data_IF_961323623312
#
_entry.id   IF_961323623312
#
_cell.length_a   1.000
_cell.length_b   1.000
_cell.length_c   1.000
_cell.angle_alpha   90.00
_cell.angle_beta   90.00
_cell.angle_gamma   90.00
#
_symmetry.space_group_name_H-M   'P 1'
#
loop_
_entity.id
_entity.type
_entity.pdbx_description
1 polymer ?
#
# COMPACT_ATOMS: atom_id res chain seq x y z
N UNK A 1 -1.66 -50.57 27.87
CA UNK A 1 -1.93 -49.62 26.48
C UNK A 1 -2.30 -48.49 26.02
N UNK A 2 -3.18 -47.65 27.29
CA UNK A 2 -3.74 -46.19 26.84
C UNK A 2 -2.65 -45.05 27.64
N UNK A 3 -1.75 -45.63 28.50
CA UNK A 3 -0.16 -44.83 28.81
C UNK A 3 0.80 -44.67 28.12
N UNK A 4 1.23 -45.54 27.34
CA UNK A 4 2.34 -45.06 26.52
C UNK A 4 2.04 -44.17 25.39
N UNK A 5 0.62 -44.52 24.48
CA UNK A 5 -0.06 -43.30 23.24
C UNK A 5 -0.08 -41.67 24.08
N UNK A 6 0.07 -41.76 25.01
CA UNK A 6 0.32 -40.43 25.78
C UNK A 6 1.30 -39.64 26.07
N UNK A 7 2.34 -40.70 25.73
CA UNK A 7 3.46 -40.24 26.68
C UNK A 7 4.99 -40.01 25.84
N UNK A 8 3.94 -40.31 23.86
CA UNK A 8 4.83 -39.90 22.69
C UNK A 8 4.10 -38.39 22.63
N UNK A 9 3.85 -38.04 23.32
CA UNK A 9 3.54 -36.20 23.24
C UNK A 9 4.01 -35.31 23.66
N UNK A 10 5.12 -36.17 25.02
CA UNK A 10 5.69 -35.72 25.56
C UNK A 10 6.65 -34.92 24.60
N UNK A 11 7.29 -33.45 24.78
CA UNK A 11 7.45 -32.14 23.89
C UNK A 11 9.36 -32.81 24.17
N UNK A 12 9.36 -33.90 23.03
CA UNK A 12 10.87 -34.41 22.66
C UNK A 12 11.64 -32.80 22.30
N UNK A 13 12.69 -32.73 23.32
CA UNK A 13 13.59 -31.71 22.92
C UNK A 13 13.89 -31.30 21.91
N UNK A 14 13.43 -30.88 20.98
CA UNK A 14 13.94 -30.82 19.57
C UNK A 14 15.09 -30.33 19.92
N UNK A 15 16.14 -30.98 18.60
CA UNK A 15 17.66 -31.15 18.74
C UNK A 15 17.80 -29.04 18.64
N UNK A 16 18.85 -28.41 19.01
CA UNK A 16 18.49 -26.79 18.34
C UNK A 16 18.68 -26.82 17.08
N UNK A 17 18.81 -27.82 16.10
CA UNK A 17 18.86 -27.75 14.60
C UNK A 17 17.64 -27.50 14.15
N UNK A 18 16.34 -28.33 15.36
CA UNK A 18 15.20 -28.83 14.82
C UNK A 18 14.58 -27.65 15.28
N UNK A 19 14.78 -27.36 16.61
CA UNK A 19 14.03 -26.08 17.05
C UNK A 19 14.54 -24.94 16.03
N UNK A 20 16.32 -24.39 15.72
CA UNK A 20 16.23 -23.46 14.98
C UNK A 20 15.58 -23.39 13.48
N UNK A 21 15.84 -24.78 12.74
CA UNK A 21 14.79 -24.91 11.60
C UNK A 21 13.20 -24.77 11.66
N UNK A 22 13.00 -24.80 12.89
CA UNK A 22 11.02 -24.92 13.12
C UNK A 22 11.04 -23.39 12.94
N UNK A 23 11.95 -23.19 13.82
CA UNK A 23 11.28 -21.53 14.16
C UNK A 23 11.72 -20.55 12.92
N UNK A 24 13.09 -21.11 12.11
CA UNK A 24 12.88 -20.49 11.00
C UNK A 24 12.24 -20.55 9.60
N UNK A 25 11.34 -21.64 9.69
CA UNK A 25 10.26 -22.23 9.18
C UNK A 25 9.05 -21.18 9.73
N UNK A 26 8.96 -21.57 10.76
CA UNK A 26 7.98 -20.19 11.26
C UNK A 26 7.92 -18.85 10.65
N UNK A 27 9.27 -18.47 10.79
CA UNK A 27 9.74 -16.61 9.93
C UNK A 27 9.36 -16.91 8.85
N UNK A 28 9.84 -17.70 8.13
CA UNK A 28 9.40 -17.92 6.69
C UNK A 28 8.48 -18.01 6.24
N UNK A 29 7.38 -18.97 6.87
CA UNK A 29 6.22 -19.20 6.94
C UNK A 29 5.31 -17.80 6.91
N UNK A 30 5.63 -17.41 8.05
CA UNK A 30 5.00 -15.97 8.24
C UNK A 30 5.41 -15.06 7.42
N UNK A 31 6.90 -14.74 6.73
CA UNK A 31 6.89 -13.49 5.54
C UNK A 31 6.08 -14.17 4.53
N UNK A 32 6.04 -15.42 4.22
CA UNK A 32 5.04 -15.74 2.78
C UNK A 32 3.88 -16.09 3.10
N UNK A 33 2.99 -15.93 3.83
CA UNK A 33 1.70 -15.08 4.68
C UNK A 33 1.71 -13.71 4.57
N UNK A 34 2.46 -12.82 5.39
CA UNK A 34 3.00 -11.93 4.62
C UNK A 34 2.49 -10.90 3.34
N UNK A 35 3.15 -11.91 2.58
CA UNK A 35 3.29 -11.60 0.86
C UNK A 35 1.84 -11.97 0.48
N UNK A 36 0.81 -12.77 1.09
CA UNK A 36 0.11 -13.56 0.99
C UNK A 36 -1.38 -12.30 0.48
N UNK A 37 -1.52 -11.59 1.42
CA UNK A 37 -2.38 -10.39 2.31
C UNK A 37 -2.53 -9.09 1.86
N UNK A 38 -0.67 -8.86 1.69
CA UNK A 38 -0.97 -7.66 1.15
C UNK A 38 -0.85 -6.51 0.15
N UNK A 39 -0.66 -7.63 -0.78
CA UNK A 39 -0.92 -7.19 -2.38
C UNK A 39 -2.60 -6.64 -2.59
N UNK A 40 -3.40 -7.33 -2.35
CA UNK A 40 -4.85 -6.88 -2.57
C UNK A 40 -5.11 -5.54 -2.04
N UNK A 41 -5.27 -4.96 -0.95
CA UNK A 41 -5.39 -3.82 -0.81
C UNK A 41 -4.55 -2.58 -1.29
N UNK A 42 -3.52 -2.78 -2.11
CA UNK A 42 -2.60 -2.14 -2.86
C UNK A 42 -3.07 -2.03 -3.69
N UNK A 43 -3.39 -2.97 -4.27
CA UNK A 43 -3.87 -2.91 -6.07
C UNK A 43 -5.14 -2.44 -6.07
N UNK A 44 -6.61 -2.50 -5.16
CA UNK A 44 -8.13 -1.52 -5.04
C UNK A 44 -7.49 -0.31 -4.61
N UNK A 45 -6.54 0.10 -3.91
CA UNK A 45 -6.60 1.40 -3.56
C UNK A 45 -5.88 2.12 -4.92
N UNK A 46 -4.56 1.78 -5.46
CA UNK A 46 -4.32 2.26 -6.95
C UNK A 46 -5.42 2.03 -7.73
N UNK A 47 -5.91 1.26 -8.28
CA UNK A 47 -7.12 1.20 -9.08
C UNK A 47 -8.28 2.19 -8.86
N UNK A 48 -8.88 1.94 -7.55
CA UNK A 48 -9.51 3.65 -7.38
C UNK A 48 -8.90 5.13 -7.45
N UNK A 49 -7.97 5.04 -7.39
CA UNK A 49 -7.08 6.36 -7.75
C UNK A 49 -7.00 6.50 -8.70
N UNK A 50 -6.07 5.92 -9.73
CA UNK A 50 -6.60 6.35 -11.07
C UNK A 50 -7.69 6.06 -12.01
N UNK A 51 -8.68 5.29 -11.33
CA UNK A 51 -10.01 5.53 -11.92
C UNK A 51 -10.61 6.73 -11.85
N UNK A 52 -10.26 7.63 -10.39
CA UNK A 52 -10.99 8.68 -9.80
C UNK A 52 -10.67 9.54 -10.67
N UNK A 53 -8.64 9.60 -10.86
CA UNK A 53 -8.38 10.44 -11.73
C UNK A 53 -8.37 10.54 -13.04
N UNK A 54 -8.74 9.53 -13.74
CA UNK A 54 -8.94 9.90 -14.74
C UNK A 54 -10.98 10.06 -15.06
N UNK A 55 -11.41 9.34 -14.28
CA UNK A 55 -12.62 10.16 -14.02
C UNK A 55 -13.06 11.92 -13.71
N UNK A 56 -12.18 12.18 -12.96
CA UNK A 56 -11.87 13.75 -12.68
C UNK A 56 -11.35 14.23 -14.37
N UNK A 57 -10.43 13.70 -15.07
CA UNK A 57 -9.69 14.43 -16.25
C UNK A 57 -10.69 14.13 -17.09
N UNK A 58 -11.34 13.20 -17.65
CA UNK A 58 -12.76 13.08 -18.54
C UNK A 58 -14.24 14.43 -17.67
N UNK A 59 -14.04 14.68 -16.49
CA UNK A 59 -15.41 15.41 -16.43
C UNK A 59 -15.06 16.96 -16.33
N UNK A 60 -13.91 17.31 -16.16
CA UNK A 60 -13.08 18.64 -16.11
C UNK A 60 -13.03 18.77 -17.70
N UNK A 61 -12.65 17.88 -18.38
CA UNK A 61 -12.34 18.15 -20.32
C UNK A 61 -13.38 18.28 -20.98
N UNK A 62 -14.74 17.39 -20.60
CA UNK A 62 -16.42 17.79 -20.99
C UNK A 62 -17.48 18.37 -20.21
N UNK A 63 -17.36 18.86 -19.50
CA UNK A 63 -18.07 19.28 -18.58
C UNK A 63 -17.61 21.44 -17.77
N UNK A 64 -16.52 21.37 -17.90
CA UNK A 64 -15.23 22.59 -17.97
C UNK A 64 -15.85 22.67 -16.59
N UNK A 65 -16.73 21.97 -15.71
CA UNK A 65 -17.48 22.44 -14.37
C UNK A 65 -16.46 22.12 -13.18
N UNK A 66 -15.98 23.03 -12.20
CA UNK A 66 -15.34 22.84 -10.95
C UNK A 66 -15.90 21.82 -10.35
N UNK A 67 -17.34 21.42 -10.08
CA UNK A 67 -18.16 20.22 -9.27
C UNK A 67 -17.61 18.88 -9.85
N UNK A 68 -16.45 18.92 -10.60
CA UNK A 68 -16.00 17.33 -11.25
C UNK A 68 -15.35 17.17 -10.05
N UNK A 69 -14.84 17.59 -9.31
CA UNK A 69 -13.64 17.33 -8.33
C UNK A 69 -14.48 16.32 -7.15
N UNK A 70 -15.55 16.51 -6.84
CA UNK A 70 -16.56 15.95 -5.97
C UNK A 70 -15.87 13.94 -6.18
N UNK A 71 -15.58 13.80 -7.70
CA UNK A 71 -15.44 12.21 -8.17
C UNK A 71 -13.81 12.15 -7.03
N UNK A 72 -13.62 12.87 -6.02
CA UNK A 72 -11.85 12.02 -5.32
C UNK A 72 -13.07 11.69 -4.28
N UNK A 73 -14.26 11.71 -4.09
CA UNK A 73 -14.97 10.53 -2.81
C UNK A 73 -15.09 9.51 -3.43
N UNK A 74 -14.96 9.06 -4.66
CA UNK A 74 -14.97 7.68 -5.71
C UNK A 74 -13.85 6.76 -4.51
N UNK A 75 -12.72 7.38 -4.34
CA UNK A 75 -11.36 6.39 -3.80
C UNK A 75 -11.92 6.37 -2.33
N UNK A 76 -12.60 7.01 -1.42
CA UNK A 76 -13.35 6.41 0.14
C UNK A 76 -14.34 5.84 -0.11
N UNK A 77 -14.92 6.42 -1.13
CA UNK A 77 -16.27 5.41 -1.04
C UNK A 77 -15.98 3.87 -1.68
N UNK A 78 -14.72 3.55 -2.45
CA UNK A 78 -14.39 2.10 -2.62
C UNK A 78 -13.42 1.01 -1.71
N UNK A 79 -12.65 2.30 -1.22
CA UNK A 79 -11.45 1.85 -0.18
C UNK A 79 -12.16 1.40 1.36
N UNK A 80 -13.00 2.48 1.67
CA UNK A 80 -13.71 1.75 3.34
C UNK A 80 -14.50 0.88 3.02
N UNK A 81 -15.36 0.92 2.00
CA UNK A 81 -16.54 -0.95 1.87
C UNK A 81 -15.17 -1.93 1.88
N UNK A 82 -13.75 -1.36 1.02
CA UNK A 82 -13.54 -2.61 0.80
C UNK A 82 -12.71 -3.18 1.97
N UNK A 83 -11.73 -2.29 2.93
CA UNK A 83 -11.62 -2.35 4.53
C UNK A 83 -12.20 -2.90 5.16
N UNK A 84 -13.66 -2.48 5.73
CA UNK A 84 -14.73 -3.55 6.33
C UNK A 84 -15.06 -4.61 5.80
N UNK A 85 -14.91 -5.33 4.53
CA UNK A 85 -14.89 -6.04 4.13
C UNK A 85 -13.57 -7.06 4.18
N UNK A 86 -12.80 -6.48 4.66
CA UNK A 86 -11.43 -7.15 4.53
C UNK A 86 -11.09 -7.45 6.55
N UNK A 87 -11.54 -6.77 7.09
CA UNK A 87 -11.56 -6.52 8.66
C UNK A 87 -12.47 -8.00 8.97
N UNK A 88 -13.41 -8.30 8.33
CA UNK A 88 -14.06 -9.68 8.77
C UNK A 88 -13.21 -10.52 8.77
N UNK A 89 -11.98 -11.10 8.07
CA UNK A 89 -11.08 -12.13 7.85
C UNK A 89 -10.57 -11.94 9.52
N UNK A 90 -10.46 -13.08 10.08
CA UNK A 90 -9.57 -13.54 11.41
C UNK A 90 -8.67 -12.59 11.51
N UNK A 91 -7.74 -11.67 12.84
CA UNK A 91 -6.70 -11.09 12.72
C UNK A 91 -5.18 -11.72 12.67
N UNK A 92 -4.87 -11.59 11.44
CA UNK A 92 -3.85 -11.76 11.09
C UNK A 92 -2.80 -11.29 12.00
N UNK A 93 -1.98 -11.97 13.02
CA UNK A 93 -0.93 -11.73 13.46
C UNK A 93 0.27 -10.61 13.01
N UNK A 94 -0.01 -9.40 13.69
CA UNK A 94 0.33 -8.31 13.40
C UNK A 94 2.03 -8.50 13.51
N UNK A 95 2.76 -8.38 12.82
CA UNK A 95 4.05 -7.85 12.82
C UNK A 95 4.72 -7.24 13.75
N UNK A 96 5.77 -6.94 14.04
CA UNK A 96 6.70 -5.99 14.31
C UNK A 96 7.00 -4.99 13.04
N UNK A 97 6.55 -5.89 12.15
CA UNK A 97 6.84 -4.87 10.74
C UNK A 97 5.45 -3.62 10.31
N UNK A 98 4.52 -4.56 10.42
CA UNK A 98 3.17 -4.18 10.34
C UNK A 98 2.81 -3.44 11.38
N UNK A 99 3.30 -3.06 12.01
CA UNK A 99 3.16 -1.67 13.15
C UNK A 99 3.90 -0.81 13.00
N UNK A 100 5.27 -1.12 12.32
CA UNK A 100 6.32 -0.32 11.64
C UNK A 100 5.71 0.54 10.80
N UNK A 101 5.37 -0.11 9.93
CA UNK A 101 4.69 0.60 8.60
C UNK A 101 3.04 1.21 8.76
N UNK A 102 2.14 0.74 9.98
CA UNK A 102 1.18 1.30 10.16
C UNK A 102 1.64 2.81 11.08
N UNK A 103 2.80 2.92 11.57
CA UNK A 103 2.95 4.34 12.43
C UNK A 103 4.02 5.30 11.41
N UNK A 104 4.27 4.33 10.55
CA UNK A 104 4.72 6.15 9.07
C UNK A 104 3.26 6.01 8.77
N UNK A 105 2.48 5.11 8.28
CA UNK A 105 1.87 5.92 7.74
C UNK A 105 0.59 6.77 8.75
N UNK A 106 0.67 6.59 9.67
CA UNK A 106 -0.38 7.52 10.69
C UNK A 106 0.69 8.84 10.40
N UNK A 107 2.17 9.11 10.77
CA UNK A 107 2.80 9.74 10.51
C UNK A 107 2.71 11.25 9.77
N UNK A 108 3.01 10.16 8.41
CA UNK A 108 2.57 10.76 6.82
C UNK A 108 0.86 11.23 6.33
N UNK A 109 0.30 10.22 7.33
CA UNK A 109 -1.53 11.21 7.08
C UNK A 109 -1.38 12.07 8.24
N UNK A 110 -0.98 12.42 8.92
CA UNK A 110 -0.64 13.45 9.90
C UNK A 110 -0.25 15.07 9.61
N UNK A 111 0.94 14.71 8.51
CA UNK A 111 1.92 15.38 7.71
C UNK A 111 0.67 15.77 6.54
N UNK A 112 0.31 15.06 5.61
CA UNK A 112 -0.75 15.70 5.03
C UNK A 112 -1.77 16.30 5.76
N UNK A 113 -2.22 15.73 6.31
CA UNK A 113 -3.69 16.63 6.66
C UNK A 113 -3.33 18.39 7.21
N UNK A 114 -1.67 18.36 8.31
CA UNK A 114 -1.22 19.68 8.39
C UNK A 114 -1.41 20.73 7.03
N UNK A 115 -0.64 19.82 6.08
CA UNK A 115 -0.26 20.70 5.15
C UNK A 115 -1.63 20.73 4.33
N UNK A 116 -2.52 20.25 4.10
CA UNK A 116 -4.02 20.41 3.49
C UNK A 116 -4.44 21.96 4.28
N UNK A 117 -4.78 21.69 5.69
CA UNK A 117 -5.34 22.97 6.81
C UNK A 117 -4.57 24.09 5.85
N UNK A 118 -3.01 23.91 5.98
CA UNK A 118 -2.54 25.02 5.33
C UNK A 118 -2.28 25.77 4.26
N UNK A 119 -2.90 24.60 3.04
CA UNK A 119 -3.58 24.73 1.92
C UNK A 119 -4.32 25.63 1.72
N UNK A 120 -5.36 25.41 2.89
CA UNK A 120 -7.07 25.65 2.57
C UNK A 120 -6.95 27.04 3.38
N UNK A 121 -6.11 27.36 4.56
CA UNK A 121 -5.70 28.67 4.85
C UNK A 121 -5.07 29.89 4.04
N UNK A 122 -4.89 29.92 2.96
CA UNK A 122 -4.53 30.39 2.12
C UNK A 122 -2.65 30.58 2.35
N UNK A 123 -2.02 29.67 3.46
CA UNK A 123 -0.69 29.97 3.47
C UNK A 123 0.47 29.81 2.37
N UNK A 124 -0.38 28.90 1.34
CA UNK A 124 0.83 28.03 0.56
C UNK A 124 -0.41 27.50 -0.61
N UNK A 125 -0.05 28.65 -1.50
CA UNK A 125 -0.33 28.07 -2.97
C UNK A 125 -0.11 26.90 -3.45
N UNK A 126 -0.40 25.82 -2.71
CA UNK A 126 0.48 24.15 -3.21
C UNK A 126 -0.61 23.85 -3.76
N UNK A 127 0.09 23.25 -4.86
CA UNK A 127 -0.08 22.17 -5.83
C UNK A 127 -0.51 21.01 -5.13
N UNK A 128 -1.89 20.93 -4.64
CA UNK A 128 -2.25 19.56 -3.97
C UNK A 128 -2.16 18.30 -4.17
N UNK A 129 -2.48 17.67 -5.59
CA UNK A 129 -1.47 16.55 -6.22
C UNK A 129 0.10 16.64 -5.86
N UNK A 130 0.50 17.38 -6.26
CA UNK A 130 2.00 16.91 -5.95
C UNK A 130 2.49 16.68 -4.76
N UNK A 131 1.74 17.63 -3.61
CA UNK A 131 2.01 16.98 -2.27
C UNK A 131 1.73 16.23 -1.83
N UNK A 132 0.15 16.02 -2.32
CA UNK A 132 -0.16 13.94 -1.93
C UNK A 132 0.66 13.07 -2.74
N UNK A 133 1.41 13.47 -3.92
CA UNK A 133 2.06 12.14 -4.53
C UNK A 133 3.35 12.23 -4.02
N UNK A 134 4.20 13.39 -3.55
CA UNK A 134 5.70 13.66 -2.80
C UNK A 134 5.16 12.66 -1.81
N UNK A 135 4.17 12.89 -0.79
CA UNK A 135 3.93 12.18 0.56
C UNK A 135 3.73 10.45 0.11
N UNK A 136 3.31 10.21 -0.51
CA UNK A 136 2.70 8.85 -0.76
C UNK A 136 3.76 8.56 -1.26
N UNK A 137 4.48 8.62 -1.95
CA UNK A 137 5.83 8.36 -2.90
C UNK A 137 6.41 8.26 -1.50
N UNK A 138 7.21 8.74 -0.86
CA UNK A 138 7.70 8.80 0.70
C UNK A 138 7.35 7.39 1.54
N UNK A 139 6.26 7.60 1.81
CA UNK A 139 5.71 6.33 2.60
C UNK A 139 5.52 5.07 2.01
N UNK A 140 5.75 5.22 0.74
CA UNK A 140 5.63 3.25 -0.14
C UNK A 140 7.65 3.34 -0.10
N UNK A 141 8.13 4.24 -0.47
CA UNK A 141 10.17 4.24 -0.44
C UNK A 141 10.18 3.34 1.08
N UNK A 142 9.71 4.34 2.32
CA UNK A 142 9.99 3.83 3.29
C UNK A 142 9.51 2.47 3.70
N UNK A 143 8.20 2.17 3.58
CA UNK A 143 7.69 0.52 3.40
C UNK A 143 8.24 0.34 2.76
N UNK A 144 8.71 0.04 1.62
CA UNK A 144 9.34 -0.69 0.66
C UNK A 144 10.57 -1.10 1.53
N UNK A 145 11.84 -0.55 1.33
CA UNK A 145 12.64 -0.28 2.49
C UNK A 145 12.31 -1.35 3.60
N UNK A 146 11.31 -0.67 4.65
CA UNK A 146 11.42 -1.68 5.72
C UNK A 146 11.04 -3.33 5.81
N UNK A 147 10.15 -3.33 4.77
CA UNK A 147 9.40 -4.26 3.90
C UNK A 147 10.24 -5.85 3.09
N UNK A 148 11.51 -4.38 2.73
CA UNK A 148 12.55 -5.19 1.83
C UNK A 148 11.99 -5.92 0.88
N UNK A 149 11.09 -5.13 0.38
CA UNK A 149 9.89 -5.24 -1.11
C UNK A 149 10.25 -4.06 -2.06
N UNK A 150 11.72 -4.63 -2.88
CA UNK A 150 12.18 -3.82 -4.17
C UNK A 150 11.48 -2.73 -5.11
N UNK A 151 10.17 -3.69 -5.51
CA UNK A 151 9.11 -2.83 -6.20
C UNK A 151 8.59 -2.12 -5.97
N UNK A 152 7.95 -1.94 -4.41
CA UNK A 152 7.32 -0.93 -4.06
C UNK A 152 8.68 -0.25 -3.52
N UNK A 153 9.56 0.37 -3.46
CA UNK A 153 10.83 0.93 -3.26
C UNK A 153 10.56 1.73 -4.23
N UNK A 154 11.13 1.17 -5.79
CA UNK A 154 11.38 1.42 -6.86
C UNK A 154 10.20 2.23 -7.38
N UNK A 155 8.48 1.77 -7.47
CA UNK A 155 7.76 2.34 -7.54
C UNK A 155 7.57 3.52 -6.77
N UNK A 156 7.97 3.66 -5.46
CA UNK A 156 7.72 4.72 -4.35
C UNK A 156 9.01 5.88 -5.24
N UNK A 157 10.12 5.40 -5.29
CA UNK A 157 11.18 6.38 -5.78
C UNK A 157 10.59 7.16 -7.70
N UNK A 158 10.00 6.00 -8.27
CA UNK A 158 9.24 6.43 -9.18
C UNK A 158 8.44 7.81 -8.88
N UNK A 159 7.70 7.73 -8.13
CA UNK A 159 6.54 8.36 -7.83
C UNK A 159 6.80 9.87 -7.49
N UNK A 160 8.39 9.40 -6.33
CA UNK A 160 9.00 10.92 -5.69
C UNK A 160 9.65 11.63 -7.12
N UNK A 161 9.89 11.28 -8.26
CA UNK A 161 10.67 11.95 -9.45
C UNK A 161 9.78 12.49 -10.35
N UNK A 162 8.57 11.77 -10.36
CA UNK A 162 7.20 12.04 -10.97
C UNK A 162 6.63 13.49 -9.94
N UNK A 163 6.74 13.36 -8.76
CA UNK A 163 6.09 14.28 -8.21
C UNK A 163 6.99 15.82 -8.45
N UNK A 164 8.24 15.56 -8.47
CA UNK A 164 8.50 17.33 -8.82
C UNK A 164 8.53 17.94 -9.87
N UNK A 165 8.12 16.84 -11.61
CA UNK A 165 7.65 16.75 -12.93
C UNK A 165 6.27 17.65 -12.60
N UNK A 166 5.69 16.95 -11.88
CA UNK A 166 4.47 17.77 -11.58
C UNK A 166 4.23 19.33 -10.94
N UNK A 167 5.46 19.72 -10.63
CA UNK A 167 5.70 20.94 -10.12
C UNK A 167 6.22 21.93 -11.80
N UNK A 168 7.01 20.99 -12.33
CA UNK A 168 6.99 21.97 -13.67
C UNK A 168 5.73 22.16 -14.72
N UNK A 169 5.01 21.30 -14.78
CA UNK A 169 3.54 21.02 -15.57
C UNK A 169 3.17 22.24 -15.35
N UNK A 170 2.25 22.85 -15.87
CA UNK A 170 1.18 24.30 -16.32
C UNK A 170 0.20 23.61 -16.46
N UNK A 171 0.04 22.81 -17.48
CA UNK A 171 -0.91 21.74 -18.49
C UNK A 171 -1.79 21.02 -17.26
N UNK A 172 -3.22 20.84 -16.86
CA UNK A 172 -4.15 20.45 -16.19
C UNK A 172 -4.35 19.19 -16.86
N UNK A 173 -4.22 18.70 -18.11
CA UNK A 173 -4.08 17.69 -18.63
C UNK A 173 -3.17 16.63 -18.55
N UNK A 174 -2.02 17.52 -18.34
CA UNK A 174 -0.53 16.65 -17.94
C UNK A 174 -0.19 16.47 -16.73
N UNK A 175 -0.83 17.04 -15.66
CA UNK A 175 -0.78 17.23 -14.55
C UNK A 175 -1.33 15.63 -13.76
N UNK A 176 -2.43 15.56 -14.64
CA UNK A 176 -3.65 14.67 -14.21
C UNK A 176 -3.10 13.21 -14.46
N UNK A 177 -2.60 13.20 -15.89
CA UNK A 177 -1.78 12.30 -16.22
C UNK A 177 -0.84 11.70 -15.80
N UNK A 178 0.37 12.49 -15.17
CA UNK A 178 1.57 12.19 -14.52
C UNK A 178 1.13 11.92 -13.04
N UNK A 179 -0.02 12.45 -12.77
CA UNK A 179 -0.64 12.01 -11.26
C UNK A 179 -0.99 10.60 -11.56
N UNK A 180 -1.70 10.22 -12.24
CA UNK A 180 -2.20 8.70 -13.03
C UNK A 180 -0.87 7.69 -12.92
N UNK A 181 0.07 7.94 -13.79
CA UNK A 181 1.26 7.49 -14.19
C UNK A 181 2.16 7.11 -12.83
N UNK A 182 1.98 8.29 -11.49
CA UNK A 182 2.61 7.36 -10.50
C UNK A 182 1.93 6.79 -9.21
N UNK A 183 0.36 6.58 -9.50
CA UNK A 183 0.28 6.04 -9.07
C UNK A 183 -0.16 4.36 -9.85
N UNK A 184 0.01 4.22 -11.11
CA UNK A 184 0.25 3.07 -11.62
C UNK A 184 1.60 2.48 -10.73
N UNK A 185 2.73 3.56 -10.80
CA UNK A 185 4.36 2.21 -11.03
C UNK A 185 4.32 2.67 -9.68
N UNK A 186 3.36 3.10 -8.36
CA UNK A 186 3.95 2.89 -6.63
C UNK A 186 2.94 2.11 -6.19
N UNK A 187 1.76 1.48 -6.45
CA UNK A 187 0.83 1.19 -6.49
C UNK A 187 0.71 -0.63 -7.32
N UNK A 188 -0.03 -0.14 -8.57
CA UNK A 188 -0.39 -1.21 -9.79
C UNK A 188 0.77 -2.13 -9.87
N UNK A 189 2.06 -1.64 -10.14
CA UNK A 189 2.96 -2.46 -10.64
C UNK A 189 3.71 -3.43 -9.48
N UNK A 190 3.69 -2.89 -8.25
CA UNK A 190 4.18 -3.82 -7.01
C UNK A 190 2.91 -4.60 -6.33
N UNK A 191 1.86 -3.89 -6.58
CA UNK A 191 0.34 -5.12 -6.25
C UNK A 191 0.28 -5.95 -6.86
N UNK A 192 0.40 -5.83 -8.41
CA UNK A 192 0.65 -7.01 -9.22
C UNK A 192 1.83 -8.17 -9.05
N UNK A 193 2.78 -7.34 -8.48
CA UNK A 193 4.27 -8.33 -8.55
C UNK A 193 3.94 -9.10 -7.51
N UNK A 194 3.27 -8.81 -5.93
CA UNK A 194 3.16 -9.61 -4.87
C UNK A 194 1.83 -10.30 -5.16
N UNK A 195 0.48 -10.18 -6.22
CA UNK A 195 -0.03 -11.04 -6.08
C UNK A 195 0.18 -12.00 -7.05
N UNK A 196 1.19 -12.24 -8.08
CA UNK A 196 1.83 -12.93 -9.02
C UNK A 196 2.76 -13.77 -8.02
N UNK A 197 3.68 -13.24 -6.80
CA UNK A 197 4.52 -14.25 -5.52
C UNK A 197 3.52 -14.84 -5.16
N UNK A 198 2.57 -14.60 -4.49
CA UNK A 198 1.17 -14.81 -3.58
C UNK A 198 0.47 -16.48 -4.24
N UNK A 199 0.82 -15.84 -5.45
CA UNK A 199 -0.34 -17.21 -6.43
C UNK A 199 0.88 -18.64 -6.60
N UNK A 200 2.02 -18.11 -7.25
CA UNK A 200 2.83 -19.05 -7.08
C UNK A 200 3.39 -19.66 -5.92
N UNK A 201 3.23 -19.07 -4.71
CA UNK A 201 3.45 -19.68 -3.42
C UNK A 201 2.48 -20.56 -3.42
N UNK A 202 1.11 -20.74 -3.63
CA UNK A 202 0.08 -21.48 -3.46
C UNK A 202 0.24 -22.71 -4.35
N UNK A 203 0.97 -22.75 -5.87
CA UNK A 203 0.84 -23.92 -6.63
C UNK A 203 1.67 -24.53 -6.12
N UNK A 204 2.27 -24.72 -5.36
CA UNK A 204 3.77 -25.47 -4.89
C UNK A 204 3.62 -26.14 -3.35
N UNK A 205 2.36 -25.58 -3.01
CA UNK A 205 1.60 -26.34 -1.78
C UNK A 205 0.25 -27.86 -2.38
#
# INVERSE_FOLDING_TARGET
MKEEEKKVLRDVPLNEEESMALIAQMIRNTQRKMERGAGTPILVWGYATVLATLAVWAGVKFTNDPRMEYLWFLIPAIGLPWQLFQKRRPPEVRTYVDKVVSYIWIVMGWSGFIVSCLSFLGAIQATILFLITLMMGQGNVITGLVTRFRPLTIGGIVALLLSFALLHLTDIDLHLLTFALAFVAMEIIPGHILNRRAKKACSQD
#
